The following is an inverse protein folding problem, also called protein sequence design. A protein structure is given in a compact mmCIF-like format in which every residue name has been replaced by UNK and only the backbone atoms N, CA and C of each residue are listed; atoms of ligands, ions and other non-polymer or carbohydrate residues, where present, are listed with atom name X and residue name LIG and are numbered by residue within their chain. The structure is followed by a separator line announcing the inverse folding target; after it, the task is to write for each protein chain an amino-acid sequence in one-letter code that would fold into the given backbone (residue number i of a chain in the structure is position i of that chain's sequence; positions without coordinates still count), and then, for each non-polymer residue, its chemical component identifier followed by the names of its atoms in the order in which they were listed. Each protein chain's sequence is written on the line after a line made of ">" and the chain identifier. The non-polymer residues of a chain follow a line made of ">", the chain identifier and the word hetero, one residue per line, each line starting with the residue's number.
data_IF_016517409401
#
_entry.id   IF_016517409401
#
_cell.length_a   1.000
_cell.length_b   1.000
_cell.length_c   1.000
_cell.angle_alpha   90.00
_cell.angle_beta   90.00
_cell.angle_gamma   90.00
#
_symmetry.space_group_name_H-M   'P 1'
#
loop_
_entity.id
_entity.type
_entity.pdbx_description
1 polymer ?
#
# COMPACT_ATOMS: atom_id res chain seq x y z
N UNK A 1 46.78 -10.83 -59.37
CA UNK A 1 46.60 -11.80 -58.64
C UNK A 1 45.34 -11.44 -57.82
N UNK A 2 45.57 -10.67 -56.85
CA UNK A 2 44.93 -10.55 -56.02
C UNK A 2 43.44 -9.73 -56.26
N UNK A 3 43.43 -9.05 -57.10
CA UNK A 3 41.68 -8.78 -57.32
C UNK A 3 40.99 -9.33 -57.51
N UNK A 4 42.07 -10.67 -58.65
CA UNK A 4 40.80 -11.79 -59.09
C UNK A 4 40.31 -12.72 -57.62
N UNK A 5 41.37 -12.79 -56.68
CA UNK A 5 40.90 -13.49 -55.59
C UNK A 5 39.97 -13.22 -54.74
N UNK A 6 40.03 -11.34 -54.86
CA UNK A 6 39.29 -10.78 -54.02
C UNK A 6 37.64 -11.20 -54.63
N UNK A 7 37.74 -10.63 -55.84
CA UNK A 7 36.40 -11.42 -56.27
C UNK A 7 36.14 -12.87 -56.18
N UNK A 8 36.74 -13.44 -56.42
CA UNK A 8 35.98 -14.81 -55.92
C UNK A 8 35.91 -15.19 -54.50
N UNK A 9 36.57 -13.92 -53.78
CA UNK A 9 36.17 -14.18 -51.95
C UNK A 9 34.78 -13.45 -52.01
N UNK A 10 34.50 -12.53 -52.74
CA UNK A 10 33.43 -11.66 -52.47
C UNK A 10 32.05 -12.23 -53.26
N UNK A 11 32.21 -13.18 -54.04
CA UNK A 11 31.32 -13.78 -54.73
C UNK A 11 30.97 -15.31 -54.00
N UNK A 12 31.72 -15.66 -53.23
CA UNK A 12 31.76 -16.74 -52.30
C UNK A 12 30.95 -16.32 -50.99
N UNK A 13 31.51 -15.25 -50.76
CA UNK A 13 30.96 -14.47 -49.07
C UNK A 13 30.95 -13.30 -49.52
N UNK A 14 29.36 -12.72 -50.15
CA UNK A 14 28.57 -11.66 -50.15
C UNK A 14 28.50 -10.70 -49.06
N UNK A 15 28.64 -10.92 -48.14
CA UNK A 15 28.90 -10.30 -46.83
C UNK A 15 29.92 -9.64 -46.36
N UNK A 16 31.40 -9.77 -47.04
CA UNK A 16 32.77 -9.51 -46.93
C UNK A 16 32.86 -8.19 -47.96
N UNK A 17 31.72 -8.18 -49.02
CA UNK A 17 31.74 -6.77 -50.02
C UNK A 17 30.69 -5.65 -49.39
N UNK A 18 30.24 -5.87 -48.70
CA UNK A 18 29.52 -5.01 -48.04
C UNK A 18 29.76 -4.48 -46.34
N UNK A 19 30.15 -5.79 -46.12
CA UNK A 19 31.31 -5.14 -44.60
C UNK A 19 30.32 -5.83 -43.42
N UNK A 20 29.37 -6.41 -43.90
CA UNK A 20 27.99 -6.80 -43.21
C UNK A 20 28.38 -7.83 -41.85
N UNK A 21 29.62 -8.81 -42.11
CA UNK A 21 30.24 -9.45 -41.23
C UNK A 21 30.35 -8.78 -40.12
N UNK A 22 31.28 -7.60 -40.34
CA UNK A 22 31.70 -6.81 -39.38
C UNK A 22 30.52 -6.24 -38.33
N UNK A 23 30.67 -6.19 -36.92
CA UNK A 23 29.78 -5.25 -36.24
C UNK A 23 29.95 -3.77 -36.79
N UNK A 24 28.46 -3.31 -36.68
CA UNK A 24 28.90 -1.59 -37.00
C UNK A 24 28.24 -1.57 -35.57
N UNK A 25 28.80 0.59 -35.55
CA UNK A 25 27.52 1.22 -34.44
C UNK A 25 26.31 2.13 -35.18
N UNK A 26 25.55 2.30 -34.41
CA UNK A 26 24.17 2.86 -34.77
C UNK A 26 24.26 3.67 -34.04
N UNK A 27 23.25 4.84 -34.46
CA UNK A 27 22.25 6.00 -33.11
C UNK A 27 20.98 5.01 -33.19
N UNK A 28 20.23 5.13 -32.40
CA UNK A 28 18.78 5.49 -32.24
C UNK A 28 18.37 7.03 -32.46
N UNK A 29 17.53 7.14 -33.18
CA UNK A 29 17.01 8.03 -34.29
C UNK A 29 15.50 7.88 -34.06
N UNK A 30 14.21 7.23 -33.65
CA UNK A 30 12.89 6.95 -33.44
C UNK A 30 12.84 5.84 -32.69
N UNK A 31 11.37 5.73 -32.04
CA UNK A 31 10.95 4.89 -31.48
C UNK A 31 9.48 4.69 -32.36
N UNK A 32 9.19 3.51 -32.57
CA UNK A 32 7.93 3.36 -34.01
C UNK A 32 6.82 3.36 -33.46
N UNK A 33 7.04 1.96 -32.21
CA UNK A 33 5.26 1.67 -31.77
C UNK A 33 5.24 1.21 -30.29
N UNK A 34 4.40 1.24 -29.37
CA UNK A 34 4.35 1.21 -27.69
C UNK A 34 4.20 -0.95 -28.57
N UNK A 35 3.91 -1.79 -27.62
CA UNK A 35 3.20 -2.92 -27.31
C UNK A 35 2.49 -2.82 -26.63
N UNK A 36 1.03 -4.06 -26.81
CA UNK A 36 0.09 -4.04 -25.92
C UNK A 36 0.31 -5.29 -25.40
N UNK A 37 -0.43 -5.91 -24.17
CA UNK A 37 -0.41 -7.12 -23.98
C UNK A 37 -1.77 -7.86 -24.81
N UNK A 38 -0.50 -9.40 -24.82
CA UNK A 38 -0.95 -10.05 -25.81
C UNK A 38 -0.15 -10.08 -27.30
N UNK A 39 0.20 -8.62 -28.08
CA UNK A 39 1.10 -8.31 -29.00
C UNK A 39 2.17 -9.47 -29.34
N UNK A 40 2.00 -9.72 -30.30
CA UNK A 40 3.39 -10.72 -30.72
C UNK A 40 4.01 -10.31 -31.93
N UNK A 41 5.50 -10.30 -31.44
CA UNK A 41 6.51 -9.36 -32.36
C UNK A 41 6.65 -10.67 -33.57
N UNK A 42 6.60 -9.92 -34.47
CA UNK A 42 7.02 -10.82 -35.77
C UNK A 42 8.02 -10.32 -36.74
N UNK A 43 8.54 -10.54 -38.15
CA UNK A 43 9.50 -9.66 -38.89
C UNK A 43 8.71 -9.03 -39.60
N UNK A 44 7.96 -8.58 -39.80
CA UNK A 44 6.44 -7.70 -40.23
C UNK A 44 6.35 -6.18 -39.22
N UNK A 45 6.26 -6.89 -38.28
CA UNK A 45 5.58 -5.68 -36.37
C UNK A 45 6.32 -6.18 -35.52
N UNK A 46 7.32 -6.02 -35.29
CA UNK A 46 8.29 -6.42 -34.22
C UNK A 46 7.89 -5.86 -32.74
N UNK A 47 7.55 -4.89 -32.94
CA UNK A 47 6.74 -3.89 -31.74
C UNK A 47 7.81 -3.36 -30.86
N UNK A 48 9.03 -4.00 -30.51
CA UNK A 48 9.65 -3.94 -29.67
C UNK A 48 11.19 -3.74 -30.37
N UNK A 49 10.81 -2.25 -31.56
CA UNK A 49 11.88 -1.18 -32.17
C UNK A 49 12.04 -0.50 -32.45
N UNK A 50 13.36 -0.31 -33.02
CA UNK A 50 13.87 1.52 -32.96
C UNK A 50 14.26 1.42 -34.78
N UNK A 51 13.93 2.94 -35.06
CA UNK A 51 14.81 3.02 -36.09
C UNK A 51 16.40 3.81 -35.95
N UNK A 52 17.39 3.06 -36.70
CA UNK A 52 18.62 3.43 -36.64
C UNK A 52 19.03 4.40 -37.34
N UNK A 53 20.36 5.08 -37.30
CA UNK A 53 21.21 5.62 -37.90
C UNK A 53 22.52 5.17 -38.13
N UNK A 54 23.11 4.25 -39.45
CA UNK A 54 24.10 3.81 -38.81
C UNK A 54 25.16 4.43 -38.88
N UNK A 55 26.62 4.36 -38.11
CA UNK A 55 27.73 5.49 -38.08
C UNK A 55 28.64 5.13 -39.02
N UNK A 56 29.66 6.20 -39.13
CA UNK A 56 31.22 5.84 -39.84
C UNK A 56 32.22 5.06 -38.56
N UNK A 57 33.23 4.62 -39.39
CA UNK A 57 34.68 4.35 -38.47
C UNK A 57 34.77 5.41 -36.89
N UNK A 58 34.37 6.50 -37.55
CA UNK A 58 34.66 8.29 -36.79
C UNK A 58 33.38 8.29 -35.93
N UNK A 59 32.16 7.71 -36.04
CA UNK A 59 31.34 7.74 -35.19
C UNK A 59 30.05 8.60 -35.55
N UNK A 60 30.12 9.45 -36.62
CA UNK A 60 29.42 10.44 -37.29
C UNK A 60 28.49 9.63 -38.55
N UNK A 61 27.42 10.08 -38.62
CA UNK A 61 26.25 9.38 -39.59
C UNK A 61 27.00 8.93 -41.01
N UNK A 62 26.70 7.60 -41.17
CA UNK A 62 27.20 7.57 -42.43
C UNK A 62 25.62 7.59 -43.91
N UNK A 63 25.52 8.79 -43.94
CA UNK A 63 24.41 9.51 -45.04
C UNK A 63 24.24 8.18 -46.02
N UNK A 64 25.28 7.46 -46.44
CA UNK A 64 25.45 6.68 -47.70
C UNK A 64 23.94 5.37 -46.88
N UNK A 65 24.52 5.06 -45.94
CA UNK A 65 22.96 3.76 -45.69
C UNK A 65 21.69 4.38 -44.94
N UNK A 66 20.74 4.63 -45.70
CA UNK A 66 19.59 4.76 -45.12
C UNK A 66 18.80 4.69 -43.87
N UNK A 67 18.41 5.25 -43.51
CA UNK A 67 17.60 5.07 -41.47
C UNK A 67 17.24 3.43 -41.81
N UNK A 68 17.69 2.21 -40.88
CA UNK A 68 17.24 1.21 -41.04
C UNK A 68 16.09 1.17 -39.85
N UNK A 69 14.45 0.69 -40.79
CA UNK A 69 13.49 0.57 -39.85
C UNK A 69 12.91 -0.12 -39.10
N UNK A 70 12.49 -0.31 -38.20
CA UNK A 70 11.89 -1.46 -37.46
C UNK A 70 13.10 -2.31 -36.69
N UNK A 71 14.29 -2.06 -36.68
CA UNK A 71 15.27 -3.33 -36.15
C UNK A 71 15.05 -3.25 -34.90
N UNK A 72 14.75 -4.89 -34.38
CA UNK A 72 14.50 -5.60 -33.34
C UNK A 72 15.29 -5.14 -31.79
N UNK A 73 14.70 -4.60 -30.55
CA UNK A 73 15.70 -4.37 -29.49
C UNK A 73 16.08 -5.43 -28.62
N UNK A 74 17.51 -6.13 -28.45
CA UNK A 74 17.32 -7.10 -27.84
C UNK A 74 16.94 -7.13 -26.37
N UNK A 75 16.06 -8.23 -25.85
CA UNK A 75 15.46 -8.48 -24.47
C UNK A 75 16.56 -8.70 -23.77
N UNK A 76 17.46 -8.58 -22.46
CA UNK A 76 18.51 -9.31 -21.83
C UNK A 76 18.18 -10.59 -21.55
N UNK A 77 16.97 -10.43 -20.72
CA UNK A 77 16.13 -11.55 -20.02
C UNK A 77 15.05 -11.50 -20.18
N UNK A 78 14.16 -12.56 -20.94
CA UNK A 78 13.07 -12.70 -21.84
C UNK A 78 12.21 -14.00 -21.91
N UNK A 79 11.22 -14.12 -22.37
CA UNK A 79 10.17 -15.12 -23.20
C UNK A 79 9.14 -14.80 -23.14
N UNK A 80 8.23 -15.20 -23.53
CA UNK A 80 6.36 -14.96 -23.34
C UNK A 80 5.62 -14.70 -21.93
N UNK A 81 5.68 -13.11 -22.19
CA UNK A 81 5.22 -12.42 -21.10
C UNK A 81 5.45 -12.03 -19.63
N UNK A 82 7.26 -12.52 -20.06
CA UNK A 82 8.30 -12.03 -18.83
C UNK A 82 9.60 -11.37 -19.73
N UNK A 83 9.88 -10.87 -18.95
CA UNK A 83 11.51 -10.07 -18.55
C UNK A 83 11.75 -8.61 -18.31
N UNK A 84 12.61 -8.26 -18.91
CA UNK A 84 13.04 -7.15 -18.58
C UNK A 84 13.07 -6.00 -20.01
N UNK A 85 11.96 -5.55 -19.97
CA UNK A 85 11.18 -4.96 -21.53
C UNK A 85 11.90 -3.30 -21.36
N UNK A 86 12.84 -2.65 -22.38
CA UNK A 86 13.34 -0.89 -21.88
C UNK A 86 13.56 -0.75 -23.48
N UNK A 87 12.61 0.42 -23.70
CA UNK A 87 13.45 0.73 -25.19
C UNK A 87 14.05 2.15 -24.95
N UNK A 88 15.33 2.05 -25.62
CA UNK A 88 16.48 3.46 -25.80
C UNK A 88 15.86 4.32 -26.33
N UNK A 89 16.40 5.48 -25.42
CA UNK A 89 15.93 6.58 -26.31
C UNK A 89 16.80 7.33 -27.59
N UNK A 90 16.14 7.99 -28.22
CA UNK A 90 16.56 8.30 -29.56
C UNK A 90 18.33 9.10 -28.94
N UNK A 91 18.96 9.35 -29.62
CA UNK A 91 20.61 9.19 -29.32
C UNK A 91 21.56 8.33 -28.66
N UNK A 92 20.52 7.54 -28.28
CA UNK A 92 21.56 5.86 -27.58
C UNK A 92 22.25 5.48 -28.58
N UNK A 93 23.37 4.98 -28.73
CA UNK A 93 24.18 4.81 -29.69
C UNK A 93 24.06 3.03 -28.83
N UNK A 94 23.92 2.00 -30.05
CA UNK A 94 24.03 0.39 -30.70
C UNK A 94 25.10 0.03 -31.22
N UNK A 95 25.61 -1.31 -30.53
CA UNK A 95 26.43 -2.39 -31.47
C UNK A 95 25.40 -3.21 -31.99
N UNK A 96 25.31 -2.94 -33.72
CA UNK A 96 24.19 -4.02 -34.49
C UNK A 96 24.91 -4.99 -35.42
N UNK A 97 24.35 -5.84 -35.85
CA UNK A 97 24.65 -6.65 -36.64
C UNK A 97 23.76 -6.89 -37.84
N UNK A 98 24.14 -8.50 -38.61
CA UNK A 98 23.53 -8.37 -39.91
C UNK A 98 22.80 -9.97 -39.71
N UNK A 99 21.78 -10.89 -39.34
CA UNK A 99 21.66 -11.99 -39.16
C UNK A 99 22.24 -13.02 -40.30
N UNK A 100 23.27 -13.66 -40.22
CA UNK A 100 23.65 -14.81 -41.09
C UNK A 100 24.64 -13.53 -42.59
N UNK A 101 24.85 -12.61 -41.76
CA UNK A 101 25.33 -11.49 -43.43
C UNK A 101 24.01 -10.95 -44.01
N UNK A 102 22.91 -10.87 -43.59
CA UNK A 102 22.15 -10.60 -44.98
C UNK A 102 21.61 -9.36 -44.41
N UNK A 103 21.46 -8.31 -45.54
CA UNK A 103 21.46 -6.98 -44.86
C UNK A 103 19.56 -6.68 -44.44
N UNK A 104 18.76 -7.63 -45.25
CA UNK A 104 17.40 -7.09 -44.44
C UNK A 104 17.01 -8.02 -43.44
N UNK A 105 18.00 -8.53 -42.56
CA UNK A 105 18.18 -8.57 -41.08
C UNK A 105 19.17 -8.33 -40.40
N UNK A 106 18.72 -6.88 -39.99
CA UNK A 106 19.58 -5.68 -39.00
C UNK A 106 18.98 -6.39 -37.49
N UNK A 107 19.93 -6.69 -36.61
CA UNK A 107 19.47 -6.73 -35.14
C UNK A 107 20.41 -6.27 -34.33
N UNK A 108 19.86 -5.63 -32.94
CA UNK A 108 20.90 -4.74 -32.29
C UNK A 108 21.21 -5.81 -31.35
N UNK A 109 22.71 -5.75 -31.28
CA UNK A 109 23.51 -6.96 -29.90
C UNK A 109 23.73 -6.60 -28.76
N UNK A 110 24.11 -5.11 -28.92
CA UNK A 110 24.45 -4.33 -27.18
C UNK A 110 23.87 -3.15 -27.60
N UNK A 111 23.32 -2.87 -26.35
CA UNK A 111 23.23 -0.88 -25.99
C UNK A 111 24.56 -0.89 -25.68
N UNK A 112 25.37 0.47 -25.75
CA UNK A 112 26.32 1.10 -25.32
C UNK A 112 26.25 2.28 -24.67
N UNK A 113 27.18 2.08 -23.35
CA UNK A 113 26.74 2.86 -22.71
C UNK A 113 27.26 4.37 -22.83
N UNK A 114 28.53 4.45 -23.95
CA UNK A 114 29.36 5.39 -24.87
C UNK A 114 27.59 6.56 -24.54
N UNK A 115 27.86 7.82 -24.44
CA UNK A 115 27.70 9.27 -24.20
C UNK A 115 25.79 9.48 -23.37
N UNK A 116 25.73 8.14 -22.15
CA UNK A 116 24.88 7.79 -21.62
C UNK A 116 24.91 8.76 -20.07
N UNK A 117 24.00 8.96 -19.27
CA UNK A 117 24.28 9.28 -18.28
C UNK A 117 24.09 7.71 -17.32
N UNK A 118 25.12 7.70 -16.43
CA UNK A 118 25.02 6.40 -15.70
C UNK A 118 24.66 7.04 -14.16
N UNK A 119 23.66 5.73 -13.61
CA UNK A 119 23.39 6.09 -12.17
C UNK A 119 25.10 5.94 -11.23
N UNK A 120 24.59 6.18 -10.39
CA UNK A 120 25.48 6.31 -9.12
C UNK A 120 25.60 4.48 -8.74
N UNK A 121 27.22 3.68 -9.00
CA UNK A 121 26.74 2.33 -9.02
C UNK A 121 28.44 2.00 -8.38
N UNK A 122 28.37 1.30 -6.96
CA UNK A 122 29.53 0.83 -6.40
C UNK A 122 29.62 -0.79 -7.02
N UNK A 123 31.07 -1.17 -6.79
CA UNK A 123 31.23 -1.95 -7.11
C UNK A 123 30.38 -3.55 -5.88
N UNK A 124 29.67 -4.41 -6.83
CA UNK A 124 28.86 -5.24 -5.91
C UNK A 124 27.78 -4.92 -5.77
N UNK A 125 27.49 -3.69 -6.13
CA UNK A 125 25.91 -3.15 -6.03
C UNK A 125 25.06 -3.86 -7.89
N UNK A 126 23.71 -3.87 -7.45
CA UNK A 126 22.86 -4.15 -8.24
C UNK A 126 22.29 -3.18 -8.29
N UNK A 127 21.65 -2.58 -9.49
CA UNK A 127 20.45 -1.06 -9.34
C UNK A 127 20.09 -1.27 -10.89
N UNK A 128 17.95 -1.32 -10.79
CA UNK A 128 17.23 -0.92 -11.75
C UNK A 128 17.01 0.67 -11.51
N UNK A 129 16.82 1.52 -12.79
CA UNK A 129 16.88 2.85 -12.15
C UNK A 129 16.08 3.56 -13.51
N UNK A 130 14.89 4.25 -12.84
CA UNK A 130 14.54 5.03 -14.16
C UNK A 130 15.04 6.82 -13.74
N UNK A 131 15.20 6.93 -12.72
CA UNK A 131 16.22 8.08 -11.98
C UNK A 131 16.80 7.92 -10.96
N UNK A 132 17.42 8.68 -10.52
CA UNK A 132 17.95 8.73 -9.22
C UNK A 132 17.48 8.95 -8.20
N UNK A 133 15.83 9.50 -8.15
CA UNK A 133 14.92 9.27 -7.55
C UNK A 133 13.89 8.35 -7.73
N UNK A 134 13.81 7.46 -8.67
CA UNK A 134 12.90 6.27 -8.89
C UNK A 134 13.86 4.95 -8.78
N UNK A 135 14.03 4.30 -8.13
CA UNK A 135 15.04 3.03 -8.29
C UNK A 135 14.50 1.56 -7.57
N UNK A 136 15.17 0.58 -8.17
CA UNK A 136 15.31 -0.24 -6.74
C UNK A 136 16.85 -0.72 -6.97
N UNK A 137 17.79 -0.82 -5.94
CA UNK A 137 19.17 -1.07 -5.38
C UNK A 137 19.22 -2.11 -4.54
N UNK A 138 19.95 -3.34 -5.03
CA UNK A 138 20.55 -3.87 -3.76
C UNK A 138 22.19 -3.32 -3.75
N UNK A 139 22.71 -3.19 -2.16
CA UNK A 139 24.20 -2.81 -1.98
C UNK A 139 24.64 -3.86 -1.95
N UNK A 140 26.08 -3.63 -1.61
CA UNK A 140 27.23 -4.70 -1.80
C UNK A 140 26.76 -5.72 -0.93
N UNK A 141 26.10 -5.13 0.71
CA UNK A 141 25.85 -6.07 1.94
C UNK A 141 24.86 -6.84 1.40
N UNK A 142 23.69 -6.64 0.32
CA UNK A 142 22.64 -7.29 0.13
C UNK A 142 21.45 -6.83 0.65
N UNK A 143 21.57 -5.29 0.96
CA UNK A 143 20.14 -4.82 1.37
C UNK A 143 19.84 -4.56 0.09
N UNK A 144 18.33 -4.35 0.66
CA UNK A 144 16.99 -4.02 -0.69
C UNK A 144 17.37 -2.50 -0.41
N UNK A 145 16.97 -1.43 -1.37
CA UNK A 145 16.13 -0.48 -1.07
C UNK A 145 15.20 -0.08 -2.36
N UNK A 146 13.81 0.03 -2.15
CA UNK A 146 13.07 0.68 -3.09
C UNK A 146 12.35 1.64 -3.05
N UNK A 147 13.12 2.76 -3.77
CA UNK A 147 12.37 4.29 -3.80
C UNK A 147 11.99 5.01 -4.73
N UNK A 148 10.93 6.20 -4.35
CA UNK A 148 10.03 6.62 -5.87
C UNK A 148 9.52 7.75 -5.26
N UNK A 149 9.94 8.82 -6.14
CA UNK A 149 9.05 10.48 -5.76
C UNK A 149 7.82 10.14 -6.49
N UNK A 150 7.32 9.03 -7.24
CA UNK A 150 5.74 8.76 -7.76
C UNK A 150 5.07 7.96 -6.97
N UNK A 151 4.13 7.31 -7.30
CA UNK A 151 3.26 6.46 -6.78
C UNK A 151 3.60 5.20 -6.46
N UNK A 152 3.30 4.70 -5.66
CA UNK A 152 3.45 2.62 -5.64
C UNK A 152 2.22 2.23 -5.47
N UNK A 153 1.81 1.67 -6.28
CA UNK A 153 0.15 0.39 -6.37
C UNK A 153 0.52 -0.99 -6.27
N UNK A 154 0.18 -1.64 -5.41
CA UNK A 154 0.85 -3.07 -5.28
C UNK A 154 -0.69 -3.74 -5.24
N UNK A 155 -0.87 -4.63 -6.64
CA UNK A 155 -2.21 -5.40 -6.40
C UNK A 155 -1.76 -6.83 -6.18
N UNK A 156 -2.43 -7.40 -5.09
CA UNK A 156 -1.84 -8.84 -5.29
C UNK A 156 -3.41 -9.66 -4.75
N UNK A 157 -3.39 -10.74 -4.75
CA UNK A 157 -4.39 -11.89 -4.24
C UNK A 157 -4.16 -11.86 -2.57
N UNK A 158 -2.88 -12.34 -2.17
CA UNK A 158 -2.23 -12.36 -1.03
C UNK A 158 -0.91 -11.85 -0.58
N UNK A 159 -0.79 -11.18 0.10
CA UNK A 159 0.28 -10.28 0.81
C UNK A 159 0.75 -10.75 1.98
N UNK A 160 2.07 -11.94 2.21
CA UNK A 160 2.18 -11.88 3.79
C UNK A 160 3.85 -10.84 3.84
N UNK A 161 3.75 -10.57 5.38
CA UNK A 161 5.01 -10.15 5.64
C UNK A 161 5.25 -10.62 7.25
N UNK A 162 6.83 -10.92 6.80
CA UNK A 162 7.07 -11.91 7.71
C UNK A 162 8.93 -11.09 8.31
N UNK A 163 9.05 -10.52 9.36
CA UNK A 163 10.10 -9.54 9.89
C UNK A 163 10.42 -9.63 11.14
N UNK A 164 11.37 -10.19 12.01
CA UNK A 164 11.75 -9.20 13.27
C UNK A 164 10.96 -8.26 13.76
N UNK A 165 11.05 -7.47 13.04
CA UNK A 165 10.75 -6.27 13.41
C UNK A 165 10.27 -4.88 12.02
N UNK A 166 9.59 -4.41 12.47
CA UNK A 166 8.88 -3.47 11.21
C UNK A 166 8.45 -2.41 11.66
N UNK A 167 9.30 -1.39 11.34
CA UNK A 167 9.29 0.20 11.63
C UNK A 167 8.28 0.97 10.21
N UNK A 168 6.56 1.74 10.58
CA UNK A 168 6.16 2.74 9.69
C UNK A 168 5.89 3.74 10.50
N UNK A 169 6.38 4.64 9.42
CA UNK A 169 6.33 5.91 9.76
C UNK A 169 5.14 6.75 8.36
N UNK A 170 4.50 7.53 9.13
CA UNK A 170 3.15 8.07 8.07
C UNK A 170 2.97 9.51 8.56
N UNK A 171 2.86 10.39 7.52
CA UNK A 171 2.46 11.56 8.04
C UNK A 171 0.61 11.67 7.96
N UNK A 172 -0.02 10.59 7.18
CA UNK A 172 -0.92 10.69 7.08
C UNK A 172 -1.25 8.60 6.93
N UNK A 173 -2.00 8.07 7.41
CA UNK A 173 -2.62 6.09 7.12
C UNK A 173 -3.88 6.73 7.08
N UNK A 174 -4.59 5.60 6.28
CA UNK A 174 -5.94 5.50 6.45
C UNK A 174 -6.27 3.53 5.84
N UNK A 175 -6.77 2.80 6.50
CA UNK A 175 -7.59 1.25 5.98
C UNK A 175 -8.81 1.41 6.24
N UNK A 176 -8.98 0.70 4.63
CA UNK A 176 -10.22 0.45 4.87
C UNK A 176 -10.21 -1.06 4.46
N UNK A 177 -11.43 -2.32 5.40
CA UNK A 177 -11.28 -3.25 5.18
C UNK A 177 -12.61 -3.82 4.75
N UNK A 178 -12.56 -4.43 3.65
CA UNK A 178 -14.59 -4.53 3.28
C UNK A 178 -15.25 -5.98 4.39
N UNK A 179 -14.01 -6.60 4.97
CA UNK A 179 -14.75 -7.61 5.66
C UNK A 179 -13.78 -7.51 7.18
N UNK A 180 -13.25 -9.07 7.69
CA UNK A 180 -13.02 -9.19 8.83
C UNK A 180 -11.38 -8.27 8.94
N UNK A 181 -11.21 -7.46 10.09
CA UNK A 181 -9.87 -7.64 10.37
C UNK A 181 -9.30 -7.89 11.99
N UNK A 182 -8.38 -8.75 12.01
CA UNK A 182 -8.14 -9.11 12.93
C UNK A 182 -6.54 -8.70 13.58
N UNK A 183 -6.59 -7.97 14.55
CA UNK A 183 -5.14 -7.73 15.58
C UNK A 183 -5.36 -8.72 16.81
N UNK A 184 -4.11 -9.73 16.75
CA UNK A 184 -3.61 -10.54 18.08
C UNK A 184 -2.16 -9.56 18.43
N UNK A 185 -1.86 -9.54 19.61
CA UNK A 185 -0.51 -9.12 20.20
C UNK A 185 -0.43 -9.80 21.31
N UNK A 186 0.83 -10.26 21.36
CA UNK A 186 0.93 -11.44 22.27
C UNK A 186 1.50 -11.28 23.37
N UNK A 187 2.03 -10.06 23.27
CA UNK A 187 2.52 -8.93 24.35
C UNK A 187 1.90 -7.38 24.75
N UNK A 188 2.86 -6.13 24.59
CA UNK A 188 1.40 -5.06 25.27
C UNK A 188 1.23 -4.61 23.84
N UNK A 189 -0.04 -4.30 23.86
CA UNK A 189 -0.05 -3.84 22.50
C UNK A 189 -1.21 -2.08 23.32
N UNK A 190 -0.28 -0.99 22.63
CA UNK A 190 -0.91 0.25 23.22
C UNK A 190 -1.15 1.35 21.85
N UNK A 191 -2.23 1.61 22.27
CA UNK A 191 -2.80 2.84 21.12
C UNK A 191 -3.19 4.09 21.92
N UNK A 192 -2.05 5.09 21.10
CA UNK A 192 -1.95 6.20 21.81
C UNK A 192 -2.54 6.96 20.58
N UNK A 193 -3.30 8.56 21.00
CA UNK A 193 -3.62 9.13 19.79
C UNK A 193 -3.04 10.68 21.09
N UNK A 194 -2.48 12.06 20.25
CA UNK A 194 -2.32 13.10 20.98
C UNK A 194 -3.01 13.81 20.46
N UNK A 195 -4.21 13.75 20.13
CA UNK A 195 -5.57 14.27 19.94
C UNK A 195 -6.85 13.36 20.47
N UNK A 196 -7.87 13.30 19.64
CA UNK A 196 -8.68 12.71 19.89
C UNK A 196 -8.78 10.45 19.43
N UNK A 197 -9.33 9.96 20.28
CA UNK A 197 -9.06 8.62 19.68
C UNK A 197 -10.99 8.51 20.31
N UNK A 198 -11.53 7.90 18.52
CA UNK A 198 -12.53 7.52 18.22
C UNK A 198 -13.21 5.76 18.07
N UNK A 199 -13.92 5.28 18.91
CA UNK A 199 -14.55 3.60 18.75
C UNK A 199 -15.59 3.68 18.34
N UNK A 200 -16.10 3.37 17.44
CA UNK A 200 -17.91 3.60 16.86
C UNK A 200 -17.62 2.48 16.05
N UNK A 201 -19.09 1.37 16.65
CA UNK A 201 -19.58 0.01 16.11
C UNK A 201 -20.69 0.14 15.55
N UNK A 202 -21.22 -0.25 15.07
CA UNK A 202 -22.32 -0.28 14.01
C UNK A 202 -23.83 -1.30 14.44
N UNK A 203 -22.64 -2.36 15.38
CA UNK A 203 -23.15 -3.22 16.19
C UNK A 203 -22.98 -3.54 17.55
N UNK A 204 -22.56 -4.71 17.86
CA UNK A 204 -22.00 -4.43 19.90
C UNK A 204 -20.54 -4.34 19.38
N UNK A 205 -20.42 -3.59 20.29
CA UNK A 205 -18.62 -3.18 21.13
C UNK A 205 -18.78 -3.91 22.35
N UNK A 206 -17.62 -4.77 22.57
CA UNK A 206 -17.24 -5.64 23.68
C UNK A 206 -16.03 -5.04 23.99
N UNK A 207 -15.91 -4.90 24.95
CA UNK A 207 -14.73 -4.25 25.91
C UNK A 207 -14.76 -4.98 27.58
N UNK A 208 -13.17 -6.02 27.42
CA UNK A 208 -13.15 -6.55 28.76
C UNK A 208 -11.62 -6.55 29.06
N UNK A 209 -11.29 -6.78 30.42
CA UNK A 209 -10.31 -7.29 30.88
C UNK A 209 -10.30 -7.84 31.84
N UNK A 210 -9.27 -9.41 31.44
CA UNK A 210 -9.30 -10.46 32.94
C UNK A 210 -8.99 -10.19 34.26
N UNK A 211 -7.81 -8.86 33.96
CA UNK A 211 -7.59 -7.92 34.53
C UNK A 211 -8.37 -6.86 35.23
N UNK A 212 -7.31 -6.08 35.88
CA UNK A 212 -8.32 -4.31 35.88
C UNK A 212 -8.68 -3.36 34.79
N UNK A 213 -9.68 -3.50 34.48
CA UNK A 213 -10.24 -2.05 33.39
C UNK A 213 -10.51 -0.78 34.00
N UNK A 214 -9.48 -0.02 33.81
CA UNK A 214 -9.49 1.28 34.17
C UNK A 214 -10.07 2.34 33.31
N UNK A 215 -11.05 3.23 33.77
CA UNK A 215 -11.13 4.02 33.28
C UNK A 215 -10.76 5.40 33.72
N UNK A 216 -10.12 6.53 33.36
CA UNK A 216 -10.24 7.63 33.91
C UNK A 216 -10.03 9.02 32.98
N UNK A 217 -11.16 9.98 33.11
CA UNK A 217 -11.06 11.16 32.49
C UNK A 217 -10.73 11.80 33.67
N UNK A 218 -10.34 13.63 33.71
CA UNK A 218 -10.50 14.89 34.33
C UNK A 218 -11.41 15.71 33.84
N UNK A 219 -12.25 15.33 32.45
CA UNK A 219 -13.66 15.97 32.48
C UNK A 219 -14.75 14.68 32.85
N UNK A 220 -15.79 14.97 32.51
CA UNK A 220 -17.03 14.35 32.30
C UNK A 220 -16.97 12.57 31.67
N UNK A 221 -16.77 11.53 32.24
CA UNK A 221 -17.27 10.52 32.06
C UNK A 221 -19.00 10.09 31.81
N UNK A 222 -19.26 10.04 30.71
CA UNK A 222 -20.67 9.86 30.04
C UNK A 222 -20.83 8.50 29.50
N UNK A 223 -21.72 8.18 30.07
CA UNK A 223 -21.87 6.79 29.78
C UNK A 223 -23.97 7.07 29.55
N UNK A 224 -24.39 6.75 28.23
CA UNK A 224 -25.08 7.26 27.85
C UNK A 224 -26.06 6.09 27.03
N UNK A 225 -27.39 5.68 27.43
CA UNK A 225 -27.88 4.74 27.13
C UNK A 225 -29.81 4.72 27.66
N UNK A 226 -30.53 4.09 26.78
CA UNK A 226 -32.17 4.17 27.08
C UNK A 226 -32.39 3.53 28.40
N UNK A 227 -30.79 2.37 28.82
CA UNK A 227 -31.06 1.79 29.93
C UNK A 227 -29.68 1.58 30.47
N UNK A 228 -29.14 1.08 31.29
CA UNK A 228 -28.06 0.97 31.60
C UNK A 228 -27.78 0.32 32.88
N UNK A 229 -26.34 -0.90 32.71
CA UNK A 229 -26.22 -1.64 33.60
C UNK A 229 -25.35 -1.63 34.34
N UNK A 230 -25.21 -1.36 35.79
CA UNK A 230 -24.05 -0.32 36.76
C UNK A 230 -24.04 -1.97 37.88
N UNK A 231 -23.08 -2.79 37.72
CA UNK A 231 -22.62 -3.23 38.82
C UNK A 231 -21.81 -5.09 38.23
N UNK A 232 -22.53 -6.47 39.09
CA UNK A 232 -21.86 -7.68 38.99
C UNK A 232 -23.40 -8.14 37.84
N UNK A 233 -22.93 -9.43 37.31
CA UNK A 233 -24.11 -10.56 36.59
C UNK A 233 -25.21 -10.27 37.08
N UNK A 234 -25.33 -10.48 38.50
CA UNK A 234 -27.00 -10.96 39.25
C UNK A 234 -27.30 -9.49 39.92
N UNK A 235 -26.29 -8.53 40.41
CA UNK A 235 -26.54 -7.02 41.13
C UNK A 235 -26.35 -5.99 40.57
N UNK A 236 -27.61 -5.11 40.03
CA UNK A 236 -27.22 -4.34 39.17
C UNK A 236 -27.51 -3.05 40.41
N UNK A 237 -26.73 -1.82 40.73
CA UNK A 237 -26.67 -0.60 41.54
C UNK A 237 -27.92 0.05 41.31
N UNK A 238 -28.59 -0.13 40.23
CA UNK A 238 -29.79 0.98 39.68
C UNK A 238 -30.41 0.15 40.32
N UNK A 239 -30.66 -0.89 40.28
CA UNK A 239 -32.20 -1.93 40.68
C UNK A 239 -31.68 -1.54 42.84
N UNK A 240 -30.93 -1.27 42.75
CA UNK A 240 -30.96 -1.63 44.49
C UNK A 240 -31.22 -0.19 44.59
N UNK A 241 -30.71 0.92 44.42
CA UNK A 241 -30.99 2.31 44.34
C UNK A 241 -32.77 2.73 44.25
N UNK A 242 -33.42 2.01 43.55
CA UNK A 242 -35.16 1.46 43.10
C UNK A 242 -35.35 1.26 44.09
N UNK A 243 -34.77 0.07 45.31
CA UNK A 243 -35.33 -0.57 46.07
C UNK A 243 -35.35 -0.12 47.33
N UNK A 244 -34.14 0.85 47.74
CA UNK A 244 -33.65 1.83 48.74
C UNK A 244 -34.63 2.88 48.59
N UNK A 245 -35.37 3.37 46.94
CA UNK A 245 -36.06 4.55 46.95
C UNK A 245 -37.56 4.67 47.45
N UNK A 246 -38.07 2.78 47.24
CA UNK A 246 -39.19 2.01 47.76
C UNK A 246 -38.94 1.89 49.09
N UNK A 247 -38.40 1.57 49.92
CA UNK A 247 -38.43 1.20 51.62
C UNK A 247 -38.61 3.14 51.76
N UNK A 248 -38.10 3.94 51.24
CA UNK A 248 -37.79 5.39 51.91
C UNK A 248 -39.30 5.68 51.80
N UNK A 249 -40.05 5.32 50.93
CA UNK A 249 -41.57 5.92 50.59
C UNK A 249 -42.10 4.98 51.29
N UNK A 250 -41.99 3.66 51.95
CA UNK A 250 -42.62 2.94 52.65
C UNK A 250 -42.33 3.49 54.32
N UNK A 251 -41.47 3.87 54.50
CA UNK A 251 -41.38 4.47 55.93
C UNK A 251 -41.79 5.79 55.76
N UNK A 252 -42.13 6.42 54.69
CA UNK A 252 -42.55 8.54 54.63
C UNK A 252 -44.38 7.61 55.00
N UNK A 253 -45.03 6.48 54.23
CA UNK A 253 -46.22 6.16 54.82
C UNK A 253 -46.42 5.70 55.85
N UNK A 254 -45.44 4.83 56.69
CA UNK A 254 -45.70 4.29 58.29
C UNK A 254 -45.54 6.20 58.76
N UNK A 255 -44.44 6.70 59.06
CA UNK A 255 -44.11 8.12 60.09
C UNK A 255 -45.25 9.02 59.56
N UNK A 256 -45.84 9.09 58.20
CA UNK A 256 -47.49 9.77 58.28
C UNK A 256 -48.53 9.65 58.87
N UNK A 257 -48.38 8.33 58.71
CA UNK A 257 -49.87 7.49 59.38
C UNK A 257 -49.37 6.87 61.33
N UNK A 258 -48.65 7.45 61.34
CA UNK A 258 -48.43 6.98 62.90
C UNK A 258 -49.39 7.91 63.73
N UNK A 259 -49.68 6.92 64.69
CA UNK A 259 -50.49 7.69 65.91
C UNK A 259 -49.76 7.82 67.71
N UNK A 260 -49.67 8.73 68.27
CA UNK A 260 -49.64 8.56 69.68
C UNK A 260 -50.71 7.74 70.88
N UNK A 261 -50.98 7.36 71.75
CA UNK A 261 -52.05 7.45 72.54
C UNK A 261 -52.80 8.33 73.27
N UNK A 262 -51.68 9.46 73.57
CA UNK A 262 -52.57 10.46 74.12
C UNK A 262 -52.23 11.77 73.58
N UNK A 263 -51.57 11.78 72.04
CA UNK A 263 -51.28 12.90 71.66
C UNK A 263 -51.81 13.32 70.22
N UNK A 264 -52.55 11.79 69.78
CA UNK A 264 -52.88 11.54 68.60
C UNK A 264 -52.38 11.47 67.01
N UNK A 265 -52.64 11.75 66.20
CA UNK A 265 -52.15 11.66 64.51
C UNK A 265 -51.12 12.60 64.63
N UNK A 266 -49.34 12.39 63.87
CA UNK A 266 -49.14 13.43 63.25
C UNK A 266 -49.07 14.52 62.75
N UNK A 267 -48.87 15.72 63.34
CA UNK A 267 -49.75 17.18 62.52
C UNK A 267 -48.94 17.53 61.40
N UNK A 268 -47.86 16.90 60.96
CA UNK A 268 -46.48 16.93 60.03
C UNK A 268 -47.18 15.74 59.07
N UNK A 269 -48.23 14.80 59.04
CA UNK A 269 -47.94 14.00 58.39
C UNK A 269 -48.49 14.21 56.74
N UNK A 270 -49.18 14.86 56.29
CA UNK A 270 -49.70 15.61 54.96
C UNK A 270 -48.23 15.30 54.19
N UNK A 271 -47.46 16.66 54.70
CA UNK A 271 -45.36 16.71 54.59
C UNK A 271 -44.86 15.66 54.25
N UNK A 272 -44.95 14.57 55.45
CA UNK A 272 -44.46 13.23 55.33
C UNK A 272 -45.12 12.65 54.09
N UNK A 273 -46.16 12.55 53.62
CA UNK A 273 -46.33 12.14 52.61
C UNK A 273 -46.31 12.45 51.42
N UNK A 274 -46.01 13.91 51.02
CA UNK A 274 -45.89 14.76 50.30
C UNK A 274 -44.45 13.91 50.06
N UNK A 275 -43.25 14.10 50.79
CA UNK A 275 -41.89 13.62 50.55
C UNK A 275 -41.99 12.04 50.04
N UNK A 276 -43.03 11.46 50.56
CA UNK A 276 -43.04 9.65 50.33
C UNK A 276 -43.30 9.97 48.62
N UNK A 277 -44.49 10.98 47.74
CA UNK A 277 -45.04 10.88 46.77
C UNK A 277 -43.64 11.48 45.81
N UNK A 278 -42.68 12.22 46.18
CA UNK A 278 -41.56 12.82 45.37
C UNK A 278 -40.55 11.97 45.43
N UNK A 279 -40.35 10.88 46.66
CA UNK A 279 -39.41 9.88 45.97
C UNK A 279 -39.89 8.65 45.55
N UNK A 280 -40.86 8.16 45.53
CA UNK A 280 -42.00 7.74 43.95
C UNK A 280 -41.48 8.26 42.87
N UNK A 281 -41.73 9.48 42.88
CA UNK A 281 -41.39 9.94 41.17
C UNK A 281 -40.39 9.78 41.15
N UNK A 282 -39.02 10.20 41.85
CA UNK A 282 -37.58 9.47 41.45
C UNK A 282 -37.19 8.70 41.39
N UNK A 283 -37.65 7.10 42.05
CA UNK A 283 -37.72 6.23 42.02
C UNK A 283 -38.55 5.61 39.95
N UNK A 284 -39.13 6.42 40.02
CA UNK A 284 -39.83 6.13 38.27
C UNK A 284 -38.82 6.51 37.36
N UNK A 285 -37.98 7.62 37.68
CA UNK A 285 -36.95 7.75 37.13
C UNK A 285 -36.14 7.24 36.67
N UNK A 286 -35.44 6.67 37.85
CA UNK A 286 -34.33 5.59 37.92
C UNK A 286 -34.71 4.22 37.14
N UNK A 287 -36.65 3.62 37.92
CA UNK A 287 -36.20 2.86 37.29
C UNK A 287 -36.71 2.39 35.32
N UNK A 288 -36.62 3.66 34.83
CA UNK A 288 -36.78 4.25 33.56
C UNK A 288 -35.57 3.83 32.22
N UNK A 289 -34.67 3.89 33.56
CA UNK A 289 -33.23 3.73 33.19
C UNK A 289 -31.85 2.65 33.56
N UNK A 290 -32.50 1.71 34.71
CA UNK A 290 -32.15 0.42 34.83
C UNK A 290 -32.22 -0.38 33.27
N UNK A 291 -31.62 -1.46 33.00
CA UNK A 291 -31.31 -2.74 32.21
C UNK A 291 -31.87 -3.49 32.65
#
# INVERSE_FOLDING_TARGET
>A
MDDAIRRMVERQFPELSGGLHLPKHAEVVGIREGSASGDIADPYRPRLAVDLQVLDAHGNPDTAIPILRDVPVPIPTGGHERGQFALPEPGTKVEMGFAYGSPDKPMIRAILADGLGLPDLEPGEQRRQHSAESFDRIDAQGNHERRTNGRITDHSVERVIEALEVLEQFTQASRAVDADELHEVGGLYRLRAMGALQALSGGRLDLGAVGDANLSSKGAAKIRAPAVWVGSESENLLELVSLLMGAVKQLCTILAAHTHPSTGPCDQGGDIAGVGGDVDGYKGRVDGIKA
#
